data_IF_094721435675
#
_entry.id   IF_094721435675
#
_cell.length_a   1.000
_cell.length_b   1.000
_cell.length_c   1.000
_cell.angle_alpha   90.00
_cell.angle_beta   90.00
_cell.angle_gamma   90.00
#
_symmetry.space_group_name_H-M   'P 1'
#
loop_
_entity.id
_entity.type
_entity.pdbx_description
1 polymer ?
#
# COMPACT_ATOMS: atom_id res chain seq x y z
N UNK A 1 6.23 -40.97 9.48
CA UNK A 1 4.90 -40.22 9.96
C UNK A 1 4.43 -39.44 8.94
N UNK A 2 2.63 -39.56 9.04
CA UNK A 2 1.96 -38.71 8.49
C UNK A 2 1.81 -37.38 9.23
N UNK A 3 1.43 -36.54 8.33
CA UNK A 3 0.79 -35.14 8.50
C UNK A 3 -0.45 -34.87 9.23
N UNK A 4 -0.02 -34.40 10.38
CA UNK A 4 -1.84 -34.54 11.21
C UNK A 4 -2.39 -33.51 10.60
N UNK A 5 -2.52 -32.80 10.06
CA UNK A 5 -3.54 -31.78 10.00
C UNK A 5 -4.00 -32.12 8.14
N UNK A 6 -3.44 -33.29 7.20
CA UNK A 6 -3.89 -33.49 6.65
C UNK A 6 -4.04 -35.06 6.18
N UNK A 7 -3.52 -36.24 7.28
CA UNK A 7 -3.72 -37.18 7.03
C UNK A 7 -2.74 -37.95 5.80
N UNK A 8 -2.88 -37.34 4.61
CA UNK A 8 -1.82 -37.64 3.72
C UNK A 8 -0.73 -37.59 3.03
N UNK A 9 0.10 -36.68 3.38
CA UNK A 9 1.17 -35.89 3.00
C UNK A 9 2.55 -36.62 4.14
N UNK A 10 3.45 -36.82 3.97
CA UNK A 10 4.80 -36.95 4.55
C UNK A 10 5.41 -35.83 5.93
N UNK A 11 4.82 -36.11 7.36
CA UNK A 11 5.53 -34.99 7.76
C UNK A 11 7.15 -35.00 7.70
N UNK A 12 7.45 -33.55 7.47
CA UNK A 12 8.72 -33.22 7.46
C UNK A 12 8.99 -32.18 7.92
N UNK A 13 8.43 -31.20 8.39
CA UNK A 13 8.35 -29.39 9.11
C UNK A 13 8.03 -29.66 10.33
N UNK A 14 9.24 -29.25 11.57
CA UNK A 14 8.75 -29.49 13.31
C UNK A 14 7.98 -27.78 13.04
N UNK A 15 6.64 -27.56 13.32
CA UNK A 15 5.82 -26.73 14.03
C UNK A 15 5.98 -26.34 15.12
N UNK A 16 7.00 -25.02 15.23
CA UNK A 16 6.80 -24.70 17.16
C UNK A 16 5.63 -23.93 17.28
N UNK A 17 4.85 -23.77 16.66
CA UNK A 17 3.46 -23.79 17.12
C UNK A 17 2.50 -24.47 17.43
N UNK A 18 2.80 -25.72 16.71
CA UNK A 18 1.48 -27.00 17.36
C UNK A 18 2.35 -27.84 18.09
N UNK A 19 3.95 -27.69 18.03
CA UNK A 19 4.82 -28.92 18.44
C UNK A 19 4.73 -30.04 18.21
N UNK A 20 4.64 -30.36 16.74
CA UNK A 20 4.43 -31.44 15.95
C UNK A 20 4.58 -31.56 14.75
N UNK A 21 5.45 -32.65 13.86
CA UNK A 21 5.68 -32.36 12.60
C UNK A 21 4.36 -32.37 11.63
N UNK A 22 4.49 -31.41 10.77
CA UNK A 22 3.68 -31.71 9.53
C UNK A 22 4.56 -31.56 8.24
N UNK A 23 3.53 -31.42 7.36
CA UNK A 23 3.80 -31.69 5.64
C UNK A 23 4.25 -29.66 5.19
N UNK A 24 5.03 -29.77 4.10
CA UNK A 24 5.41 -28.78 3.98
C UNK A 24 4.25 -27.87 3.14
N UNK A 25 3.50 -28.52 2.25
CA UNK A 25 1.96 -27.92 2.09
C UNK A 25 1.11 -27.31 2.75
N UNK A 26 0.51 -27.77 3.98
CA UNK A 26 0.24 -27.95 5.42
C UNK A 26 0.81 -26.27 6.27
N UNK A 27 2.14 -26.25 5.97
CA UNK A 27 3.23 -25.68 6.73
C UNK A 27 2.73 -23.77 5.69
N UNK A 28 2.75 -24.02 4.67
CA UNK A 28 2.70 -23.02 3.72
C UNK A 28 1.50 -22.97 3.84
N UNK A 29 0.27 -23.79 3.27
CA UNK A 29 -1.03 -22.89 2.86
C UNK A 29 -1.56 -22.58 4.43
N UNK A 30 -1.42 -22.82 5.57
CA UNK A 30 -2.10 -22.50 6.82
C UNK A 30 -1.51 -21.74 7.62
N UNK A 31 -0.21 -21.45 7.43
CA UNK A 31 0.96 -19.93 8.38
C UNK A 31 0.04 -19.33 8.32
N UNK A 32 0.31 -18.92 9.43
CA UNK A 32 -0.40 -17.33 9.95
C UNK A 32 -2.05 -16.84 9.18
N UNK A 33 -2.51 -18.04 8.99
CA UNK A 33 -3.67 -17.98 8.81
C UNK A 33 -4.57 -19.06 9.64
N UNK A 34 -4.42 -20.45 10.04
CA UNK A 34 -4.57 -21.30 10.52
C UNK A 34 -3.59 -21.76 12.22
N UNK A 35 -2.38 -21.32 11.38
CA UNK A 35 -1.79 -21.45 12.44
C UNK A 35 -0.78 -20.05 12.94
N UNK A 36 -1.13 -19.91 14.27
CA UNK A 36 -0.36 -18.76 14.70
C UNK A 36 1.09 -18.70 14.70
N UNK A 37 2.09 -18.82 13.91
CA UNK A 37 3.33 -18.98 13.53
C UNK A 37 4.00 -17.99 14.55
N UNK A 38 5.15 -18.18 15.25
CA UNK A 38 5.63 -17.63 16.08
C UNK A 38 6.76 -16.92 15.42
N UNK A 39 7.69 -15.25 15.59
CA UNK A 39 8.13 -14.76 14.73
C UNK A 39 8.99 -15.19 14.35
N UNK A 40 10.60 -15.99 15.26
CA UNK A 40 11.34 -16.83 15.10
C UNK A 40 11.24 -18.33 14.65
N UNK A 41 10.02 -18.84 13.86
CA UNK A 41 9.42 -19.13 13.24
C UNK A 41 10.41 -20.10 11.87
N UNK A 42 11.76 -20.73 11.62
CA UNK A 42 12.92 -20.41 10.97
C UNK A 42 12.27 -21.35 9.26
N UNK A 43 11.00 -21.86 9.13
CA UNK A 43 9.75 -22.20 8.06
C UNK A 43 9.68 -20.48 7.50
N UNK A 44 8.98 -19.54 8.64
CA UNK A 44 8.54 -18.45 8.07
C UNK A 44 9.77 -17.37 7.52
N UNK A 45 10.71 -17.38 8.68
CA UNK A 45 12.00 -16.54 8.21
C UNK A 45 12.24 -16.91 6.40
N UNK A 46 12.93 -18.03 6.21
CA UNK A 46 13.34 -18.66 4.96
C UNK A 46 12.03 -18.25 3.80
N UNK A 47 10.65 -18.05 4.26
CA UNK A 47 9.68 -17.70 3.27
C UNK A 47 9.89 -16.60 3.37
N UNK A 48 10.24 -15.48 3.79
CA UNK A 48 10.39 -14.38 3.62
C UNK A 48 12.06 -14.03 2.84
N UNK A 49 12.57 -14.72 3.18
CA UNK A 49 14.03 -14.46 2.42
C UNK A 49 13.75 -14.66 1.06
N UNK A 50 13.35 -15.65 0.67
CA UNK A 50 12.93 -16.53 -0.73
C UNK A 50 11.52 -16.86 -0.64
N UNK A 51 10.72 -15.43 -0.78
CA UNK A 51 9.28 -15.69 -1.56
C UNK A 51 9.28 -16.71 -2.90
N UNK A 52 8.12 -17.50 -2.87
CA UNK A 52 7.27 -18.23 -4.48
C UNK A 52 8.03 -17.62 -5.18
N UNK A 53 8.61 -18.20 -6.48
CA UNK A 53 8.54 -16.89 -7.68
C UNK A 53 7.46 -16.29 -8.84
N UNK A 54 6.24 -17.05 -8.12
CA UNK A 54 4.97 -16.33 -8.36
C UNK A 54 4.69 -14.80 -8.03
N UNK A 55 4.84 -15.13 -6.26
CA UNK A 55 5.07 -13.73 -5.48
C UNK A 55 5.92 -12.95 -6.38
N UNK A 56 7.29 -12.90 -6.46
CA UNK A 56 8.42 -12.29 -7.00
C UNK A 56 7.61 -11.51 -8.56
N UNK A 57 7.31 -12.72 -9.29
CA UNK A 57 6.77 -12.07 -10.82
C UNK A 57 5.72 -11.46 -10.78
N UNK A 58 4.74 -11.16 -9.43
CA UNK A 58 4.14 -10.05 -9.07
C UNK A 58 3.83 -8.80 -8.85
N UNK A 59 5.32 -8.85 -7.66
CA UNK A 59 5.39 -7.98 -7.24
C UNK A 59 6.70 -7.35 -8.24
N UNK A 60 7.31 -7.32 -9.22
CA UNK A 60 7.32 -6.80 -10.54
C UNK A 60 6.79 -6.28 -11.43
N UNK A 61 5.99 -6.96 -11.35
CA UNK A 61 4.71 -5.92 -12.49
C UNK A 61 3.79 -5.36 -11.66
N UNK A 62 3.30 -5.20 -9.93
CA UNK A 62 3.16 -3.90 -9.52
C UNK A 62 4.11 -2.84 -9.06
N UNK A 63 5.12 -3.37 -8.94
CA UNK A 63 6.35 -2.01 -9.02
C UNK A 63 6.29 -1.52 -10.46
N UNK A 64 6.77 -1.72 -11.89
CA UNK A 64 6.59 -1.87 -13.10
C UNK A 64 5.31 -0.79 -12.99
N UNK A 65 3.97 -1.45 -13.03
CA UNK A 65 2.92 -0.65 -13.10
C UNK A 65 2.95 1.15 -11.96
N UNK A 66 3.56 1.22 -11.23
CA UNK A 66 3.59 2.29 -10.65
C UNK A 66 4.94 2.82 -10.86
N UNK A 67 5.92 2.21 -11.59
CA UNK A 67 6.73 3.10 -11.65
C UNK A 67 6.14 3.68 -13.57
N UNK A 68 5.87 2.82 -14.45
CA UNK A 68 5.34 3.58 -15.42
C UNK A 68 4.43 4.54 -15.36
N UNK A 69 3.35 4.74 -14.37
CA UNK A 69 2.48 5.52 -14.33
C UNK A 69 3.13 7.02 -13.66
N UNK A 70 4.16 7.20 -12.88
CA UNK A 70 4.96 7.99 -12.66
C UNK A 70 5.93 8.35 -13.64
N UNK A 71 6.73 7.46 -14.41
CA UNK A 71 7.91 8.29 -15.61
C UNK A 71 7.75 9.12 -16.01
N UNK A 72 6.83 9.97 -15.96
CA UNK A 72 7.12 11.48 -16.78
C UNK A 72 6.86 12.43 -15.93
N UNK A 73 6.94 12.56 -14.73
CA UNK A 73 6.63 12.99 -13.19
C UNK A 73 7.72 14.03 -13.14
N UNK A 74 7.83 15.06 -12.69
CA UNK A 74 8.83 15.72 -11.94
C UNK A 74 8.99 15.26 -10.46
N UNK A 75 10.45 15.83 -9.91
CA UNK A 75 10.42 15.03 -8.28
C UNK A 75 9.05 15.63 -7.36
N UNK A 76 8.79 16.62 -7.61
CA UNK A 76 7.50 17.44 -6.31
C UNK A 76 5.97 16.63 -6.88
N UNK A 77 5.97 16.28 -8.45
CA UNK A 77 5.35 15.19 -8.33
C UNK A 77 5.22 14.38 -8.06
N UNK A 78 5.91 13.61 -8.30
CA UNK A 78 6.30 12.01 -7.85
C UNK A 78 5.68 12.20 -5.87
N UNK A 79 6.55 13.39 -5.29
CA UNK A 79 6.16 13.26 -4.13
C UNK A 79 4.76 13.42 -3.87
N UNK A 80 4.13 14.28 -4.66
CA UNK A 80 2.62 14.57 -4.29
C UNK A 80 1.95 13.10 -4.39
N UNK A 81 2.21 12.57 -5.50
CA UNK A 81 1.93 11.21 -5.71
C UNK A 81 2.29 10.23 -4.77
N UNK A 82 3.23 10.06 -4.14
CA UNK A 82 3.69 9.30 -3.05
C UNK A 82 2.79 9.69 -1.83
N UNK A 83 2.48 11.03 -1.69
CA UNK A 83 1.71 11.65 -0.35
C UNK A 83 0.42 11.16 -0.26
N UNK A 84 -0.10 10.85 -1.58
CA UNK A 84 -1.65 10.46 -1.88
C UNK A 84 -1.97 9.57 -1.86
N UNK A 85 -0.83 8.67 -2.54
CA UNK A 85 -1.16 7.34 -2.52
C UNK A 85 -0.75 6.39 -1.28
N UNK A 86 0.17 7.29 -0.04
CA UNK A 86 0.29 6.85 1.01
C UNK A 86 -1.29 6.87 2.10
N UNK A 87 -1.91 7.74 1.94
CA UNK A 87 -3.19 8.20 2.14
C UNK A 87 -4.03 7.35 2.09
N UNK A 88 -4.41 6.76 0.56
CA UNK A 88 -4.99 6.16 0.09
C UNK A 88 -5.20 4.82 0.54
N UNK A 89 -3.88 4.05 1.01
CA UNK A 89 -3.65 2.93 1.83
C UNK A 89 -4.08 2.96 3.01
N UNK A 90 -3.74 4.10 3.48
CA UNK A 90 -3.89 4.21 4.79
C UNK A 90 -2.37 3.64 5.75
N UNK A 91 -1.75 4.11 7.01
CA UNK A 91 -0.85 3.95 7.19
C UNK A 91 -0.88 2.04 7.88
N UNK A 92 -0.61 1.18 7.10
CA UNK A 92 -1.54 0.06 7.27
C UNK A 92 -0.41 -0.86 8.22
N UNK A 93 -0.26 -0.53 9.18
CA UNK A 93 0.98 -1.35 10.03
C UNK A 93 1.40 -0.64 11.38
N UNK A 94 1.63 0.96 10.90
CA UNK A 94 1.64 1.83 12.70
C UNK A 94 0.61 1.78 13.60
N UNK A 95 -0.22 0.94 14.15
CA UNK A 95 -0.50 1.36 15.47
C UNK A 95 0.51 1.37 16.25
N UNK A 96 0.96 3.00 16.48
CA UNK A 96 1.03 3.20 18.10
C UNK A 96 0.48 3.24 18.77
N UNK A 97 0.82 2.10 19.92
CA UNK A 97 -0.04 2.19 20.73
C UNK A 97 -0.71 3.40 21.32
N UNK A 98 -1.54 3.47 21.66
CA UNK A 98 -2.19 4.89 22.15
C UNK A 98 -1.68 5.30 23.64
N UNK A 99 -0.48 6.35 23.64
CA UNK A 99 -0.05 6.75 24.95
C UNK A 99 -1.12 7.33 25.51
N UNK A 100 -1.20 7.04 26.98
CA UNK A 100 -2.19 7.35 27.88
C UNK A 100 -2.27 8.93 28.10
N UNK A 101 -2.01 9.47 27.87
CA UNK A 101 -2.25 10.89 27.80
C UNK A 101 -2.83 11.69 26.73
N UNK A 102 -3.42 11.29 25.66
CA UNK A 102 -4.42 11.17 24.69
C UNK A 102 -6.17 10.93 24.98
N UNK A 103 -6.63 10.66 26.34
CA UNK A 103 -7.61 10.77 26.92
C UNK A 103 -8.70 11.90 26.97
N UNK A 104 -8.50 13.33 26.20
CA UNK A 104 -9.09 14.03 26.92
C UNK A 104 -9.29 14.50 25.04
N UNK A 105 -11.06 14.76 24.55
CA UNK A 105 -11.50 15.33 23.70
C UNK A 105 -11.33 15.19 22.59
N UNK A 106 -11.95 14.22 21.26
CA UNK A 106 -12.45 14.36 20.01
C UNK A 106 -12.92 12.98 19.64
N UNK A 107 -13.43 12.00 19.87
CA UNK A 107 -13.39 11.08 19.47
C UNK A 107 -14.41 10.77 18.22
N UNK A 108 -14.87 12.10 17.58
CA UNK A 108 -15.87 11.78 16.81
C UNK A 108 -14.89 11.84 14.90
N UNK A 109 -13.82 12.40 14.77
CA UNK A 109 -12.73 12.51 13.74
C UNK A 109 -12.59 11.53 13.36
N UNK A 110 -11.76 10.91 14.83
CA UNK A 110 -10.91 10.13 14.41
C UNK A 110 -10.50 8.73 14.09
N UNK A 111 -12.02 7.96 14.06
CA UNK A 111 -12.59 6.56 13.84
C UNK A 111 -12.92 6.62 11.99
N UNK A 112 -13.61 7.85 12.14
CA UNK A 112 -14.09 7.79 10.25
C UNK A 112 -13.01 7.43 9.30
N UNK A 113 -11.75 7.90 9.42
CA UNK A 113 -10.78 8.00 8.69
C UNK A 113 -10.49 6.14 8.17
N UNK A 114 -10.03 5.49 8.79
CA UNK A 114 -9.46 4.53 8.80
C UNK A 114 -10.69 3.39 8.15
N UNK A 115 -12.10 4.13 8.43
CA UNK A 115 -13.21 3.08 8.05
C UNK A 115 -13.51 3.38 6.40
N UNK A 116 -13.04 4.68 6.27
CA UNK A 116 -13.62 5.15 4.89
C UNK A 116 -12.34 4.14 4.14
N UNK A 117 -11.13 4.59 4.37
CA UNK A 117 -10.43 3.88 3.61
C UNK A 117 -10.00 2.25 3.22
N UNK A 118 -10.62 1.75 4.02
CA UNK A 118 -11.48 0.07 4.22
C UNK A 118 -12.28 0.18 3.19
N UNK A 119 -13.31 0.97 3.26
CA UNK A 119 -14.38 0.83 2.21
C UNK A 119 -14.50 1.04 1.11
N UNK A 120 -13.52 1.77 0.64
CA UNK A 120 -12.93 2.57 -0.41
C UNK A 120 -12.89 1.30 -2.07
N UNK A 121 -13.14 1.75 -3.18
CA UNK A 121 -13.04 1.01 -4.33
C UNK A 121 -12.90 1.84 -5.20
N UNK A 122 -11.64 1.06 -6.53
CA UNK A 122 -11.26 1.98 -7.55
C UNK A 122 -12.04 3.40 -8.12
N UNK A 123 -13.21 2.75 -8.28
CA UNK A 123 -14.24 3.93 -8.91
C UNK A 123 -13.99 5.16 -7.94
N UNK A 124 -14.54 4.98 -6.56
CA UNK A 124 -14.30 6.36 -5.71
C UNK A 124 -13.20 6.59 -6.02
N UNK A 125 -12.00 6.04 -6.11
CA UNK A 125 -10.86 7.03 -5.94
C UNK A 125 -10.85 7.56 -7.51
N UNK A 126 -11.01 7.05 -8.61
CA UNK A 126 -10.64 7.87 -10.21
C UNK A 126 -11.61 8.89 -9.83
N UNK A 127 -12.80 8.88 -9.56
CA UNK A 127 -14.35 10.01 -9.32
C UNK A 127 -13.57 10.93 -8.31
N UNK A 128 -13.23 10.42 -7.20
CA UNK A 128 -12.41 11.69 -6.51
C UNK A 128 -11.28 12.73 -6.56
N UNK A 129 -10.63 11.94 -7.86
CA UNK A 129 -9.24 12.09 -8.30
C UNK A 129 -9.67 13.38 -9.82
N UNK A 130 -10.52 12.80 -9.95
CA UNK A 130 -10.91 13.71 -11.47
C UNK A 130 -11.71 15.01 -11.28
N UNK A 131 -12.33 14.74 -10.20
CA UNK A 131 -13.00 15.74 -9.35
C UNK A 131 -11.91 16.92 -8.84
N UNK A 132 -10.74 16.56 -8.06
CA UNK A 132 -9.95 17.50 -7.56
C UNK A 132 -9.09 17.84 -8.54
N UNK A 133 -9.13 17.37 -9.55
CA UNK A 133 -8.18 17.58 -11.10
C UNK A 133 -8.71 18.75 -11.36
N UNK A 134 -9.85 18.90 -11.77
CA UNK A 134 -11.11 19.84 -12.27
C UNK A 134 -10.67 20.98 -11.69
N UNK A 135 -11.01 21.04 -10.11
CA UNK A 135 -10.56 21.64 -9.21
C UNK A 135 -9.64 22.72 -9.33
N UNK A 136 -8.18 21.93 -8.90
CA UNK A 136 -6.65 22.49 -9.27
C UNK A 136 -6.81 22.92 -10.99
N UNK A 137 -7.35 22.89 -11.64
CA UNK A 137 -7.59 23.11 -12.95
C UNK A 137 -8.07 24.16 -13.12
N UNK A 138 -9.30 24.89 -12.66
CA UNK A 138 -10.24 25.66 -12.66
C UNK A 138 -9.25 27.24 -11.85
N UNK A 139 -8.73 26.74 -10.21
CA UNK A 139 -8.26 27.57 -9.72
C UNK A 139 -6.68 27.95 -10.05
N UNK A 140 -5.63 27.15 -11.23
CA UNK A 140 -4.43 27.64 -11.65
C UNK A 140 -4.94 28.49 -12.77
N UNK A 141 -6.33 28.67 -13.08
CA UNK A 141 -6.22 29.80 -14.07
C UNK A 141 -6.98 31.28 -13.42
N UNK A 142 -7.27 30.83 -11.85
CA UNK A 142 -8.08 31.87 -11.34
C UNK A 142 -9.59 31.81 -11.28
N UNK A 143 -9.96 31.06 -11.70
CA UNK A 143 -11.49 30.80 -11.23
C UNK A 143 -11.62 29.54 -10.22
N UNK A 144 -12.58 30.42 -9.08
CA UNK A 144 -12.89 29.43 -7.78
C UNK A 144 -13.87 28.38 -8.35
N UNK A 145 -14.23 27.59 -8.52
CA UNK A 145 -14.83 26.22 -8.33
C UNK A 145 -14.98 24.84 -8.40
N UNK A 146 -15.44 24.41 -7.26
CA UNK A 146 -15.04 22.91 -6.44
C UNK A 146 -15.96 22.03 -7.48
N UNK A 147 -14.92 21.49 -8.03
CA UNK A 147 -15.88 20.11 -8.67
C UNK A 147 -16.14 19.16 -7.76
N UNK A 148 -17.12 18.20 -8.04
CA UNK A 148 -17.82 17.50 -7.04
C UNK A 148 -18.01 16.17 -7.25
N UNK A 149 -17.39 15.37 -6.91
CA UNK A 149 -17.66 13.75 -7.39
C UNK A 149 -19.23 13.16 -7.18
N UNK A 150 -19.21 12.40 -8.04
CA UNK A 150 -20.40 11.50 -7.87
C UNK A 150 -20.98 11.25 -6.95
N UNK A 151 -20.17 10.20 -6.50
CA UNK A 151 -20.52 9.27 -5.41
C UNK A 151 -19.77 9.72 -4.08
N UNK A 152 -20.90 9.37 -2.99
CA UNK A 152 -21.06 9.89 -1.68
C UNK A 152 -19.43 9.32 -1.10
N UNK A 153 -18.48 8.12 -1.05
CA UNK A 153 -17.51 8.19 -0.73
C UNK A 153 -15.87 8.62 -1.55
N UNK A 154 -16.39 9.07 -2.93
CA UNK A 154 -15.44 9.44 -3.34
C UNK A 154 -15.70 11.46 -3.07
N UNK A 155 -16.96 12.01 -2.26
CA UNK A 155 -16.69 13.12 -1.98
C UNK A 155 -16.17 13.11 -0.69
N UNK A 156 -16.04 12.41 0.47
CA UNK A 156 -15.39 11.74 1.64
C UNK A 156 -14.24 11.92 1.63
N UNK A 157 -13.66 11.18 0.55
CA UNK A 157 -12.39 11.11 0.31
C UNK A 157 -11.77 12.57 -0.28
N UNK A 158 -12.81 13.05 -1.64
CA UNK A 158 -11.86 14.74 -1.37
C UNK A 158 -11.96 15.36 -0.56
N UNK A 159 -12.73 15.44 1.06
CA UNK A 159 -12.40 15.82 2.18
C UNK A 159 -11.42 15.73 3.04
N UNK A 160 -10.58 14.38 2.87
CA UNK A 160 -9.79 13.90 3.63
C UNK A 160 -8.41 14.47 2.61
N UNK A 161 -8.45 14.17 1.32
CA UNK A 161 -7.17 15.46 0.34
C UNK A 161 -7.08 16.61 0.46
N UNK A 162 -8.26 17.22 0.70
CA UNK A 162 -8.27 18.74 0.00
C UNK A 162 -7.29 19.32 1.22
N UNK A 163 -7.28 19.14 2.34
CA UNK A 163 -6.09 20.31 3.60
C UNK A 163 -4.66 19.38 3.19
N UNK A 164 -4.47 18.08 2.57
CA UNK A 164 -3.00 17.94 2.82
C UNK A 164 -2.46 17.92 1.13
N UNK A 165 -3.31 17.98 0.40
CA UNK A 165 -2.77 19.12 -1.02
C UNK A 165 -2.81 20.18 -0.84
N UNK A 166 -3.75 21.42 0.07
CA UNK A 166 -3.48 22.52 0.25
C UNK A 166 -2.30 22.97 1.08
N UNK A 167 -1.69 21.87 2.14
CA UNK A 167 -1.05 21.93 3.01
C UNK A 167 0.54 21.97 1.74
N UNK A 168 0.51 21.03 1.04
CA UNK A 168 1.39 20.71 0.59
C UNK A 168 2.20 21.90 -0.61
N UNK A 169 1.08 22.40 -0.98
CA UNK A 169 0.56 23.40 -1.90
C UNK A 169 1.25 24.73 -1.42
N UNK A 170 1.22 25.20 -0.01
CA UNK A 170 1.04 26.43 0.63
C UNK A 170 2.45 27.34 0.38
N UNK A 171 1.95 28.48 -0.44
CA UNK A 171 3.15 29.15 -0.87
C UNK A 171 3.73 29.19 -2.11
N UNK A 172 3.20 28.12 -2.95
CA UNK A 172 3.76 27.88 -4.27
C UNK A 172 3.13 28.05 -4.97
N UNK A 173 1.49 28.70 -5.22
CA UNK A 173 0.89 29.30 -6.25
C UNK A 173 0.24 28.39 -7.31
N UNK A 174 -0.06 28.69 -8.22
CA UNK A 174 -0.78 28.66 -9.87
C UNK A 174 0.68 27.29 -10.11
N UNK A 175 1.37 27.17 -9.98
CA UNK A 175 2.38 26.30 -10.59
C UNK A 175 2.59 24.63 -9.78
N UNK A 176 1.94 25.32 -8.54
CA UNK A 176 1.51 23.75 -8.08
C UNK A 176 0.18 23.40 -8.39
N UNK A 177 -0.63 24.37 -8.22
CA UNK A 177 -1.89 23.54 -8.60
C UNK A 177 -2.01 23.07 -10.14
N UNK A 178 -1.50 23.74 -11.22
CA UNK A 178 -1.32 22.38 -12.08
C UNK A 178 -0.19 21.36 -12.28
N UNK A 179 0.62 21.40 -11.41
CA UNK A 179 1.50 20.13 -11.37
C UNK A 179 0.06 19.09 -10.43
N UNK A 180 -0.53 19.30 -9.19
CA UNK A 180 -1.20 18.76 -8.49
C UNK A 180 -2.09 18.03 -9.58
N UNK A 181 -2.84 19.27 -10.28
CA UNK A 181 -3.85 18.64 -11.26
C UNK A 181 -3.38 17.44 -12.66
N UNK A 182 -2.23 17.40 -12.85
CA UNK A 182 -1.61 16.40 -12.88
C UNK A 182 -1.14 15.33 -12.82
N UNK A 183 -1.03 15.06 -11.60
CA UNK A 183 -0.59 14.16 -10.50
C UNK A 183 -2.20 13.62 -10.36
N UNK A 184 -3.39 14.51 -9.86
CA UNK A 184 -4.89 13.77 -9.70
C UNK A 184 -5.56 13.06 -11.22
N UNK A 185 -4.96 13.97 -11.82
CA UNK A 185 -6.03 13.44 -13.57
C UNK A 185 -4.66 11.86 -13.52
N UNK A 186 -3.54 11.71 -13.61
CA UNK A 186 -2.62 10.50 -13.83
C UNK A 186 -3.42 9.51 -12.86
N UNK A 187 -4.03 9.99 -12.20
CA UNK A 187 -3.97 8.83 -10.66
C UNK A 187 -5.28 8.29 -10.99
N UNK A 188 -5.85 9.03 -11.74
CA UNK A 188 -7.71 8.85 -12.22
C UNK A 188 -7.75 8.12 -13.43
N UNK A 189 -6.98 8.28 -14.05
CA UNK A 189 -6.53 7.54 -15.26
C UNK A 189 -6.16 6.39 -15.03
N UNK A 190 -5.19 5.94 -14.15
CA UNK A 190 -4.03 4.46 -13.70
C UNK A 190 -5.26 3.45 -12.92
N UNK A 191 -5.69 4.27 -12.15
CA UNK A 191 -7.20 3.47 -11.57
C UNK A 191 -7.86 3.14 -12.27
N UNK A 192 -8.46 3.28 -13.48
CA UNK A 192 -9.55 3.29 -14.31
C UNK A 192 -8.50 2.20 -15.39
N UNK A 193 -7.76 2.25 -15.50
CA UNK A 193 -6.97 1.51 -16.41
C UNK A 193 -6.45 -0.11 -15.78
N UNK A 194 -5.96 -0.14 -14.43
CA UNK A 194 -6.07 -1.11 -13.45
C UNK A 194 -7.50 -1.85 -13.45
N UNK A 195 -8.33 -1.14 -13.16
CA UNK A 195 -9.53 -2.04 -12.96
C UNK A 195 -10.57 -2.15 -14.38
N UNK A 196 -9.75 -1.61 -15.23
CA UNK A 196 -10.23 -2.50 -16.55
C UNK A 196 -9.57 -3.63 -17.02
N UNK A 197 -8.21 -3.51 -16.05
CA UNK A 197 -7.55 -4.47 -16.40
C UNK A 197 -8.07 -6.15 -15.58
N UNK A 198 -8.77 -5.59 -14.73
CA UNK A 198 -8.92 -6.69 -13.59
C UNK A 198 -10.32 -6.19 -13.09
N UNK A 199 -11.30 -6.65 -14.16
CA UNK A 199 -13.27 -6.07 -13.64
C UNK A 199 -13.67 -6.78 -12.44
N UNK A 200 -13.11 -7.88 -12.33
CA UNK A 200 -13.82 -8.91 -10.83
C UNK A 200 -12.83 -7.87 -9.33
N UNK A 201 -11.92 -8.00 -9.63
CA UNK A 201 -11.36 -6.79 -8.79
C UNK A 201 -11.93 -5.13 -8.50
N UNK A 202 -12.64 -4.77 -7.57
CA UNK A 202 -13.28 -3.71 -7.05
C UNK A 202 -12.17 -2.71 -6.57
N UNK A 203 -10.36 -3.30 -6.36
CA UNK A 203 -9.61 -2.42 -5.45
C UNK A 203 -8.29 -2.80 -6.28
N UNK A 204 -8.21 -3.05 -7.42
CA UNK A 204 -7.07 -3.77 -8.34
C UNK A 204 -5.93 -2.46 -8.32
N UNK A 205 -6.22 -1.94 -8.13
CA UNK A 205 -5.36 -0.18 -8.12
C UNK A 205 -4.70 0.15 -6.42
N UNK A 206 -5.66 -0.06 -5.42
CA UNK A 206 -5.60 0.14 -4.04
C UNK A 206 -4.93 -1.16 -3.82
N UNK A 207 -5.08 -2.53 -4.32
CA UNK A 207 -4.38 -3.18 -3.85
C UNK A 207 -2.77 -3.68 -4.08
N UNK A 208 -2.48 -3.00 -5.47
CA UNK A 208 -1.57 -2.38 -6.10
C UNK A 208 -0.49 -2.00 -4.97
N UNK A 209 -0.85 -0.69 -5.04
CA UNK A 209 -0.39 0.46 -4.39
C UNK A 209 -0.46 0.01 -2.93
N UNK A 210 -1.02 -0.81 -1.98
CA UNK A 210 -0.49 -1.46 -0.96
C UNK A 210 0.15 -2.19 -0.77
N UNK A 211 0.47 -3.51 -1.44
CA UNK A 211 1.43 -4.23 -1.83
C UNK A 211 3.16 -3.27 -1.87
N UNK A 212 3.12 -2.46 -2.85
CA UNK A 212 4.26 -1.75 -3.17
C UNK A 212 4.56 -0.68 -2.20
N UNK A 213 3.82 -0.21 -1.53
CA UNK A 213 4.24 0.70 -0.49
C UNK A 213 4.45 0.06 0.78
N UNK A 214 3.72 -1.13 1.34
CA UNK A 214 4.04 -1.53 2.54
C UNK A 214 5.41 -2.24 2.32
N UNK A 215 5.99 -2.50 0.86
CA UNK A 215 7.11 -3.39 1.24
C UNK A 215 8.41 -2.17 1.36
N UNK A 216 8.21 -0.83 1.03
CA UNK A 216 9.44 0.02 0.49
C UNK A 216 10.05 0.21 2.19
N UNK A 217 8.36 0.69 2.83
CA UNK A 217 8.50 0.68 4.40
C UNK A 217 8.96 -0.30 5.57
N UNK A 218 9.78 -2.02 4.45
CA UNK A 218 9.80 -2.94 5.63
C UNK A 218 11.18 -3.18 5.23
N UNK A 219 11.91 -2.38 4.02
CA UNK A 219 13.31 -2.39 3.61
C UNK A 219 14.13 -1.24 4.61
N UNK A 220 13.85 -0.23 4.74
CA UNK A 220 14.15 1.04 5.41
C UNK A 220 14.58 0.88 7.35
N UNK A 221 13.57 -0.35 7.26
CA UNK A 221 13.67 -1.00 8.98
C UNK A 221 14.51 -1.96 8.95
N UNK A 222 15.29 -2.37 8.27
CA UNK A 222 16.17 -3.33 8.43
C UNK A 222 17.78 -3.63 7.39
N UNK A 223 18.25 -2.26 7.24
CA UNK A 223 19.61 -2.33 6.30
C UNK A 223 20.61 -1.67 7.96
N UNK A 224 20.54 -1.80 9.05
CA UNK A 224 21.57 -1.46 10.09
C UNK A 224 22.12 -2.64 10.31
N UNK A 225 22.38 -3.81 9.46
CA UNK A 225 23.36 -5.33 9.39
C UNK A 225 24.89 -4.40 8.91
N UNK A 226 25.82 -4.98 9.69
CA UNK A 226 27.02 -4.40 9.32
C UNK A 226 27.37 -5.30 8.13
N UNK A 227 28.21 -4.68 7.73
CA UNK A 227 28.43 -4.98 6.29
C UNK A 227 29.32 -6.19 6.16
N UNK A 228 28.73 -7.25 5.74
CA UNK A 228 29.81 -8.50 5.23
C UNK A 228 30.90 -8.49 4.27
N UNK A 229 31.96 -8.14 4.89
CA UNK A 229 33.10 -8.28 3.96
C UNK A 229 33.41 -9.26 3.10
N UNK A 230 33.74 -8.78 2.14
CA UNK A 230 33.85 -9.83 0.55
C UNK A 230 35.00 -11.33 0.75
N UNK A 231 34.05 -12.34 0.73
CA UNK A 231 35.04 -13.58 1.19
C UNK A 231 35.83 -13.16 0.05
N UNK A 232 37.36 -13.47 0.15
CA UNK A 232 38.62 -13.75 -1.22
C UNK A 232 38.36 -15.23 -0.70
N UNK A 233 37.70 -15.60 -2.27
CA UNK A 233 38.56 -16.82 -3.05
C UNK A 233 39.90 -17.01 -2.93
N UNK A 234 39.87 -17.68 -2.21
CA UNK A 234 41.29 -18.96 -2.74
C UNK A 234 40.76 -19.39 -3.60
N UNK A 235 41.71 -19.46 -4.78
CA UNK A 235 41.68 -20.37 -5.91
C UNK A 235 43.05 -21.35 -5.88
N UNK A 236 42.82 -22.74 -5.73
CA UNK A 236 44.38 -23.18 -5.72
C UNK A 236 45.10 -23.40 -6.91
#
# INVERSE_FOLDING_TARGET
>A
MICPLCGTRRARRSCPALGKQICAVCCGTKRLVQIQCPADCAYLASAREHPAAVVVRQQHRDVSFVAQSIRDFSDRQSELFFLIATTLVGDGGRREPPSPSSLVGTEAAGDLRPRLLQSLVDDDVADAMAAMAGTLETASRGVIYDHRPASLPAERLVAVLKPLVTEAGRGLGSSFERDAAAVMRRMADVTREARAADPTNRRAFLDVLGRVLTRTGAKDAGDDGPAAEPSRLIVP
#
